data_IF_425857012041
#
_entry.id   IF_425857012041
#
_cell.length_a   1.000
_cell.length_b   1.000
_cell.length_c   1.000
_cell.angle_alpha   90.00
_cell.angle_beta   90.00
_cell.angle_gamma   90.00
#
_symmetry.space_group_name_H-M   'P 1'
#
loop_
_entity.id
_entity.type
_entity.pdbx_description
1 polymer ?
#
# COMPACT_ATOMS: atom_id res chain seq x y z
N UNK A 1 -5.83 -2.48 35.64
CA UNK A 1 -5.09 -2.15 34.71
C UNK A 1 -5.36 -3.30 33.19
N UNK A 2 -4.30 -3.96 33.98
CA UNK A 2 -3.71 -5.00 32.67
C UNK A 2 -4.96 -6.10 31.99
N UNK A 3 -5.96 -6.41 33.23
CA UNK A 3 -7.00 -7.35 32.49
C UNK A 3 -8.26 -6.19 31.52
N UNK A 4 -8.11 -5.06 31.70
CA UNK A 4 -9.43 -4.24 31.15
C UNK A 4 -8.43 -4.17 29.50
N UNK A 5 -6.79 -4.26 29.57
CA UNK A 5 -6.52 -3.84 28.53
C UNK A 5 -6.82 -5.08 27.36
N UNK A 6 -6.62 -6.48 28.17
CA UNK A 6 -7.13 -7.73 27.86
C UNK A 6 -7.96 -7.83 26.62
N UNK A 7 -9.20 -7.10 27.74
CA UNK A 7 -10.82 -7.58 27.17
C UNK A 7 -10.76 -6.59 25.94
N UNK A 8 -10.44 -5.27 25.87
CA UNK A 8 -10.68 -4.49 25.16
C UNK A 8 -10.03 -4.91 23.82
N UNK A 9 -8.60 -5.20 24.00
CA UNK A 9 -7.97 -5.75 22.57
C UNK A 9 -8.75 -7.60 22.10
N UNK A 10 -9.59 -8.28 23.09
CA UNK A 10 -10.38 -9.29 22.58
C UNK A 10 -11.14 -8.81 21.99
N UNK A 11 -11.81 -7.72 22.41
CA UNK A 11 -13.34 -7.44 21.59
C UNK A 11 -12.91 -6.92 20.38
N UNK A 12 -12.09 -6.17 20.42
CA UNK A 12 -11.33 -5.86 18.89
C UNK A 12 -11.13 -6.71 18.17
N UNK A 13 -10.69 -8.15 18.68
CA UNK A 13 -10.19 -9.42 17.30
C UNK A 13 -11.68 -10.19 17.21
N UNK A 14 -12.57 -9.86 17.98
CA UNK A 14 -13.92 -10.61 17.89
C UNK A 14 -14.74 -9.74 16.75
N UNK A 15 -14.54 -9.22 15.92
CA UNK A 15 -16.05 -8.38 15.25
C UNK A 15 -15.75 -9.11 14.04
N UNK A 16 -16.62 -9.70 13.32
CA UNK A 16 -16.80 -10.25 11.96
C UNK A 16 -16.36 -8.50 11.03
N UNK A 17 -15.51 -8.66 10.13
CA UNK A 17 -15.79 -7.99 8.88
C UNK A 17 -16.83 -7.89 7.65
N UNK A 18 -18.18 -7.62 7.83
CA UNK A 18 -18.68 -7.22 6.99
C UNK A 18 -18.05 -5.94 5.52
N UNK A 19 -18.30 -5.98 4.65
CA UNK A 19 -17.89 -4.73 3.72
C UNK A 19 -18.73 -5.02 2.63
N UNK A 20 -18.69 -3.43 2.00
CA UNK A 20 -19.04 -2.87 0.97
C UNK A 20 -19.57 -1.66 0.65
N UNK A 21 -19.64 -1.38 -1.26
CA UNK A 21 -19.53 -0.34 -1.67
C UNK A 21 -20.44 -0.25 -2.83
N UNK A 22 -22.00 -0.25 -2.86
CA UNK A 22 -23.10 -0.44 -4.10
C UNK A 22 -24.58 -1.32 -3.49
N UNK A 23 -24.97 -1.60 -3.94
CA UNK A 23 -26.67 -1.99 -3.13
C UNK A 23 -26.88 -3.37 -4.21
N UNK A 24 -26.76 -4.68 -3.40
CA UNK A 24 -27.53 -6.11 -3.70
C UNK A 24 -28.99 -5.68 -3.65
N UNK A 25 -29.75 -6.31 -3.97
CA UNK A 25 -31.28 -6.23 -4.27
C UNK A 25 -31.82 -7.80 -4.83
N UNK A 26 -32.51 -8.60 -3.86
CA UNK A 26 -33.06 -9.72 -3.91
C UNK A 26 -34.75 -9.81 -3.56
N UNK A 27 -35.61 -10.57 -4.00
CA UNK A 27 -37.17 -10.81 -3.69
C UNK A 27 -37.00 -10.27 -2.43
N UNK A 28 -36.71 -9.88 -1.39
CA UNK A 28 -36.77 -9.80 -0.32
C UNK A 28 -36.18 -8.32 1.01
N UNK A 29 -36.09 -8.39 -0.31
CA UNK A 29 -34.63 -6.68 -0.12
C UNK A 29 -33.33 -6.64 -0.17
N UNK A 30 -32.79 -5.27 0.23
CA UNK A 30 -31.08 -5.70 0.03
C UNK A 30 -30.42 -6.69 1.10
N UNK A 31 -29.46 -7.63 0.03
CA UNK A 31 -28.92 -7.99 0.76
C UNK A 31 -27.85 -8.26 1.37
N UNK A 32 -27.26 -9.17 2.61
CA UNK A 32 -25.78 -8.02 3.42
C UNK A 32 -24.76 -8.80 2.77
N UNK A 33 -24.37 -7.63 2.08
CA UNK A 33 -23.16 -7.68 2.11
C UNK A 33 -21.86 -8.45 2.84
N UNK A 34 -20.93 -8.58 2.68
CA UNK A 34 -19.83 -9.33 3.49
C UNK A 34 -18.37 -8.59 2.93
N UNK A 35 -18.56 -8.16 1.68
CA UNK A 35 -17.04 -8.08 1.10
C UNK A 35 -17.49 -7.01 -0.08
N UNK A 36 -16.37 -6.34 -0.35
CA UNK A 36 -16.51 -5.44 -1.46
C UNK A 36 -14.97 -4.76 -1.53
N UNK A 37 -14.57 -5.07 -2.92
CA UNK A 37 -13.14 -4.61 -3.72
C UNK A 37 -13.07 -4.03 -4.95
N UNK A 38 -12.42 -3.41 -5.12
CA UNK A 38 -12.47 -2.60 -6.39
C UNK A 38 -10.70 -2.43 -6.92
N UNK A 39 -10.29 -2.94 -8.13
CA UNK A 39 -8.85 -2.24 -8.78
C UNK A 39 -9.54 -1.54 -9.74
N UNK A 40 -8.95 -0.37 -9.56
CA UNK A 40 -8.65 1.09 -11.14
C UNK A 40 -7.38 1.33 -11.09
N UNK A 41 -7.56 1.34 -12.81
CA UNK A 41 -6.23 1.19 -13.86
C UNK A 41 -6.82 2.87 -14.37
N UNK A 42 -6.20 4.21 -14.39
CA UNK A 42 -6.68 4.98 -14.93
C UNK A 42 -5.68 5.37 -16.04
N UNK A 43 -6.00 5.78 -17.01
CA UNK A 43 -4.59 5.95 -18.04
C UNK A 43 -5.80 7.29 -19.44
N UNK A 44 -4.48 7.75 -19.29
CA UNK A 44 -4.44 9.23 -20.24
C UNK A 44 -4.14 8.38 -21.59
N UNK A 45 -5.44 8.68 -22.85
CA UNK A 45 -5.09 8.24 -23.91
C UNK A 45 -5.33 8.98 -24.88
N UNK A 46 -4.34 10.28 -25.32
CA UNK A 46 -4.44 11.62 -25.88
C UNK A 46 -4.67 12.07 -24.96
N UNK A 47 -5.91 13.52 -25.39
CA UNK A 47 -6.45 14.09 -24.62
C UNK A 47 -7.41 13.79 -23.67
N UNK A 48 -7.99 12.13 -23.81
CA UNK A 48 -8.88 11.56 -22.95
C UNK A 48 -8.32 10.85 -21.53
N UNK A 49 -9.19 11.20 -20.57
CA UNK A 49 -8.45 9.42 -19.73
C UNK A 49 -9.59 8.77 -19.43
N UNK A 50 -9.54 7.42 -19.47
CA UNK A 50 -9.99 6.29 -19.59
C UNK A 50 -9.56 5.62 -17.83
N UNK A 51 -10.64 5.34 -17.58
CA UNK A 51 -11.01 4.73 -16.39
C UNK A 51 -11.33 2.85 -16.32
N UNK A 52 -10.68 1.80 -16.13
CA UNK A 52 -10.94 0.72 -16.20
C UNK A 52 -11.20 0.22 -14.71
N UNK A 53 -12.01 -0.37 -14.29
CA UNK A 53 -12.52 -0.29 -12.86
C UNK A 53 -13.27 -2.07 -13.03
N UNK A 54 -12.37 -2.88 -12.15
CA UNK A 54 -12.93 -4.63 -11.78
C UNK A 54 -13.42 -3.89 -10.08
N UNK A 55 -14.74 -3.95 -10.58
CA UNK A 55 -15.27 -4.10 -8.72
C UNK A 55 -16.27 -5.86 -8.16
N UNK A 56 -16.22 -6.05 -7.74
CA UNK A 56 -16.37 -7.09 -6.79
C UNK A 56 -17.20 -7.29 -5.28
N UNK A 57 -18.07 -8.01 -5.63
CA UNK A 57 -18.87 -7.83 -4.01
C UNK A 57 -18.48 -9.24 -3.40
N UNK A 58 -18.71 -9.76 -1.78
CA UNK A 58 -18.67 -10.81 -1.42
C UNK A 58 -20.22 -10.83 -0.57
N UNK A 59 -20.93 -11.76 -1.05
CA UNK A 59 -22.36 -11.93 -0.43
C UNK A 59 -22.32 -13.46 0.19
N UNK A 60 -23.21 -13.73 1.27
CA UNK A 60 -23.77 -14.87 1.52
C UNK A 60 -24.32 -15.27 0.66
N UNK A 61 -24.79 -16.62 0.01
CA UNK A 61 -25.10 -17.47 -0.91
C UNK A 61 -26.19 -16.99 -0.84
N UNK A 62 -26.43 -16.65 -2.52
CA UNK A 62 -28.35 -16.35 -3.01
C UNK A 62 -28.68 -17.24 -2.60
N UNK A 63 -29.82 -16.98 -1.99
CA UNK A 63 -31.19 -18.43 -1.53
C UNK A 63 -31.81 -18.48 -2.66
N UNK A 64 -32.13 -17.91 -3.14
CA UNK A 64 -33.09 -17.71 -4.37
C UNK A 64 -33.21 -17.49 -5.68
N UNK A 65 -34.15 -17.26 -6.36
CA UNK A 65 -34.21 -17.48 -8.05
C UNK A 65 -33.69 -16.06 -8.77
N UNK A 66 -32.92 -15.12 -8.06
CA UNK A 66 -32.52 -14.12 -8.62
C UNK A 66 -31.89 -13.14 -7.83
N UNK A 67 -30.96 -12.38 -7.83
CA UNK A 67 -30.79 -11.08 -7.63
C UNK A 67 -30.15 -10.11 -8.35
N UNK A 68 -29.99 -8.48 -8.11
CA UNK A 68 -29.00 -8.15 -9.02
C UNK A 68 -28.65 -6.94 -8.21
N UNK A 69 -27.04 -7.07 -8.65
CA UNK A 69 -26.41 -5.77 -7.87
C UNK A 69 -26.34 -4.39 -8.95
N UNK A 70 -26.54 -3.47 -8.40
CA UNK A 70 -26.75 -2.24 -8.78
C UNK A 70 -25.00 -1.21 -8.71
N UNK A 71 -24.50 -0.69 -9.18
CA UNK A 71 -23.89 0.88 -9.43
C UNK A 71 -23.88 1.48 -10.53
N UNK A 72 -23.79 2.93 -10.31
CA UNK A 72 -23.30 3.94 -11.29
C UNK A 72 -21.85 3.92 -12.08
N UNK A 73 -21.64 5.03 -12.82
CA UNK A 73 -20.47 5.16 -12.89
C UNK A 73 -20.79 6.62 -14.25
N UNK A 74 -19.79 7.51 -14.02
CA UNK A 74 -19.79 9.06 -14.31
C UNK A 74 -19.60 9.24 -16.03
N UNK A 75 -20.47 8.27 -16.80
CA UNK A 75 -20.20 8.68 -18.13
C UNK A 75 -21.61 8.37 -18.90
N UNK A 76 -21.53 8.54 -20.30
CA UNK A 76 -22.91 8.64 -21.44
C UNK A 76 -22.43 7.05 -21.38
N UNK A 77 -24.00 6.02 -22.12
CA UNK A 77 -23.86 4.51 -22.09
C UNK A 77 -23.21 3.87 -23.20
N UNK A 78 -23.09 5.09 -24.02
CA UNK A 78 -22.34 4.75 -25.26
C UNK A 78 -20.81 4.68 -25.45
N UNK A 79 -19.88 5.37 -24.11
CA UNK A 79 -18.67 4.89 -23.39
C UNK A 79 -18.39 4.16 -22.37
N UNK A 80 -19.66 3.31 -22.02
CA UNK A 80 -19.29 2.29 -21.45
C UNK A 80 -19.38 1.31 -21.70
N UNK A 81 -18.09 0.35 -21.48
CA UNK A 81 -17.66 -1.02 -21.67
C UNK A 81 -17.54 -1.55 -20.91
N UNK A 82 -18.61 -3.34 -20.93
CA UNK A 82 -19.00 -3.84 -19.49
C UNK A 82 -17.94 -5.54 -19.96
N UNK A 83 -17.30 -6.35 -19.15
CA UNK A 83 -17.66 -7.50 -18.80
C UNK A 83 -17.42 -8.16 -17.82
N UNK A 84 -18.05 -9.46 -17.27
CA UNK A 84 -18.05 -10.12 -16.25
C UNK A 84 -16.60 -11.05 -15.95
N UNK A 85 -15.95 -10.86 -15.14
CA UNK A 85 -14.90 -11.08 -14.32
C UNK A 85 -14.81 -12.10 -12.99
N UNK A 86 -14.71 -13.35 -13.42
CA UNK A 86 -14.40 -14.57 -12.10
C UNK A 86 -13.21 -14.31 -11.19
N UNK A 87 -12.20 -13.47 -11.31
CA UNK A 87 -11.19 -13.22 -10.66
C UNK A 87 -11.00 -11.88 -10.75
N UNK A 88 -10.30 -11.61 -9.81
CA UNK A 88 -9.72 -10.06 -8.75
C UNK A 88 -8.29 -10.30 -8.66
N UNK A 89 -7.77 -8.94 -9.11
CA UNK A 89 -6.48 -9.20 -9.23
C UNK A 89 -5.33 -9.13 -8.41
N UNK A 90 -4.55 -9.83 -7.78
CA UNK A 90 -4.43 -10.39 -6.56
C UNK A 90 -2.89 -9.32 -6.71
N UNK A 91 -2.42 -8.24 -5.99
CA UNK A 91 -1.37 -7.38 -5.64
C UNK A 91 -0.75 -7.44 -4.45
N UNK A 92 0.76 -7.85 -4.22
CA UNK A 92 2.03 -8.03 -3.96
C UNK A 92 2.93 -7.14 -4.22
N UNK A 93 3.35 -6.51 -2.81
CA UNK A 93 4.25 -5.30 -2.85
C UNK A 93 4.76 -5.25 -1.34
N UNK A 94 5.24 -4.37 -1.31
CA UNK A 94 5.73 -3.73 -0.54
C UNK A 94 5.51 -1.91 -0.17
N UNK A 95 4.92 -1.82 0.71
CA UNK A 95 4.74 -0.44 1.38
C UNK A 95 5.84 0.37 1.68
N UNK A 96 5.82 1.62 0.68
CA UNK A 96 6.38 2.30 0.10
C UNK A 96 7.35 3.37 1.51
N UNK A 97 6.37 3.43 2.07
CA UNK A 97 6.83 4.31 3.48
C UNK A 97 7.68 3.15 4.40
N UNK A 98 7.11 1.78 4.62
CA UNK A 98 7.76 1.16 5.61
C UNK A 98 9.07 0.95 4.57
N UNK A 99 9.07 0.55 3.67
CA UNK A 99 10.27 0.12 2.53
C UNK A 99 11.32 1.21 2.77
N UNK A 100 10.73 2.77 2.82
CA UNK A 100 12.24 4.10 2.96
C UNK A 100 12.54 3.65 4.29
N UNK A 101 11.43 3.36 5.04
CA UNK A 101 11.84 3.54 7.15
C UNK A 101 12.77 2.20 6.95
N UNK A 102 12.70 1.25 6.90
CA UNK A 102 13.94 -0.15 6.60
C UNK A 102 15.48 0.37 5.76
N UNK A 103 14.80 1.07 4.58
CA UNK A 103 16.24 1.20 4.06
C UNK A 103 17.33 2.28 5.10
N UNK A 104 16.56 3.62 5.44
CA UNK A 104 17.04 4.55 6.11
C UNK A 104 17.72 3.72 7.47
N UNK A 105 17.15 2.96 8.38
CA UNK A 105 17.77 2.06 9.16
C UNK A 105 19.09 1.30 8.93
N UNK A 106 18.63 0.56 7.69
CA UNK A 106 19.68 -0.46 7.18
C UNK A 106 21.27 0.23 6.68
N UNK A 107 20.96 2.03 6.59
CA UNK A 107 21.98 2.36 6.29
C UNK A 107 22.61 2.90 7.62
N UNK A 108 21.62 3.14 8.09
CA UNK A 108 22.51 3.84 9.75
C UNK A 108 22.77 2.82 10.61
N UNK A 109 22.11 1.52 10.27
CA UNK A 109 22.53 0.06 11.45
C UNK A 109 24.00 -0.20 10.69
N UNK A 110 24.36 -0.34 9.22
CA UNK A 110 25.67 -0.43 8.63
C UNK A 110 26.85 0.37 9.11
N UNK A 111 26.48 1.90 9.30
CA UNK A 111 27.17 2.57 9.55
C UNK A 111 27.99 2.24 11.18
N UNK A 112 26.60 2.06 11.95
CA UNK A 112 26.80 1.66 13.31
C UNK A 112 27.84 0.36 13.37
N UNK A 113 27.24 -0.60 12.56
CA UNK A 113 28.02 -2.21 12.36
C UNK A 113 29.36 -1.82 12.21
N UNK A 114 30.16 -0.63 11.73
CA UNK A 114 31.39 -0.41 11.07
C UNK A 114 32.20 0.04 12.44
N UNK A 115 31.59 0.34 13.55
CA UNK A 115 32.10 0.25 14.89
C UNK A 115 32.55 -1.08 15.33
N UNK A 116 31.77 -1.96 14.75
CA UNK A 116 32.15 -3.57 15.66
C UNK A 116 32.59 -4.79 15.11
N UNK A 117 32.50 -4.42 13.41
CA UNK A 117 32.81 -6.09 12.89
C UNK A 117 33.38 -5.97 11.42
N UNK A 118 34.22 -7.12 10.76
CA UNK A 118 34.67 -7.36 9.71
C UNK A 118 34.41 -9.02 9.76
N UNK A 119 34.15 -9.13 10.71
CA UNK A 119 34.44 -10.65 11.01
C UNK A 119 32.89 -11.85 10.16
N UNK A 120 31.84 -11.39 10.52
CA UNK A 120 30.69 -11.93 10.06
C UNK A 120 30.09 -12.09 9.01
N UNK A 121 30.26 -12.01 8.15
CA UNK A 121 29.38 -11.81 6.50
C UNK A 121 29.44 -12.72 5.24
N UNK A 122 30.10 -13.85 5.59
CA UNK A 122 30.26 -14.34 4.62
C UNK A 122 29.19 -15.72 4.33
N UNK A 123 28.03 -15.79 4.92
CA UNK A 123 26.76 -16.13 4.68
C UNK A 123 25.45 -15.85 3.99
N UNK A 124 25.06 -14.87 3.93
CA UNK A 124 24.39 -14.13 3.43
C UNK A 124 23.38 -13.83 2.15
N UNK A 125 24.08 -14.80 0.89
CA UNK A 125 23.82 -14.34 -0.44
C UNK A 125 23.46 -15.65 -1.06
N UNK A 126 22.84 -16.42 -1.33
CA UNK A 126 22.74 -16.95 -2.23
C UNK A 126 21.25 -18.00 -2.17
N UNK A 127 19.85 -17.67 -2.80
CA UNK A 127 18.80 -18.32 -3.41
C UNK A 127 18.25 -17.56 -4.82
N UNK A 128 18.03 -18.13 -5.89
CA UNK A 128 17.40 -17.81 -6.43
C UNK A 128 16.52 -18.66 -7.80
N UNK A 129 15.18 -18.66 -7.77
CA UNK A 129 14.19 -19.96 -8.78
C UNK A 129 13.86 -19.00 -9.57
N UNK A 130 13.52 -20.19 -10.61
CA UNK A 130 13.33 -19.88 -12.07
C UNK A 130 12.03 -19.65 -12.64
N UNK A 131 12.04 -19.01 -14.38
CA UNK A 131 10.85 -18.79 -15.16
C UNK A 131 9.72 -19.81 -15.35
N UNK A 132 9.10 -20.28 -16.23
CA UNK A 132 8.88 -19.42 -17.68
C UNK A 132 6.98 -19.50 -17.81
N UNK A 133 6.52 -19.00 -19.62
CA UNK A 133 5.85 -18.39 -20.73
C UNK A 133 4.80 -18.98 -20.96
N UNK A 134 3.08 -19.08 -21.62
CA UNK A 134 3.54 -18.67 -22.64
C UNK A 134 1.67 -18.33 -23.18
N UNK A 135 1.47 -17.53 -23.98
CA UNK A 135 0.27 -17.71 -25.57
C UNK A 135 -1.23 -18.07 -25.01
N UNK A 136 -2.57 -18.08 -25.53
CA UNK A 136 -2.30 -16.59 -26.71
C UNK A 136 -3.92 -16.66 -27.28
N UNK A 137 -4.94 -15.80 -27.88
CA UNK A 137 -5.67 -15.32 -28.85
C UNK A 137 -7.18 -16.05 -28.73
N UNK A 138 -8.69 -16.08 -29.02
CA UNK A 138 -8.85 -14.96 -30.13
C UNK A 138 -10.53 -14.81 -29.95
N UNK A 139 -11.32 -13.88 -29.78
CA UNK A 139 -12.29 -12.95 -31.21
C UNK A 139 -13.78 -13.91 -30.80
N UNK A 140 -14.55 -12.42 -30.74
CA UNK A 140 -16.04 -12.35 -30.34
C UNK A 140 -17.35 -12.44 -31.73
N UNK A 141 -18.57 -12.60 -31.10
CA UNK A 141 -19.53 -13.14 -31.81
C UNK A 141 -20.34 -11.54 -32.11
N UNK A 142 -21.54 -11.39 -32.59
CA UNK A 142 -22.48 -10.66 -33.46
C UNK A 142 -23.78 -10.92 -32.91
N UNK A 143 -24.79 -9.88 -33.40
CA UNK A 143 -25.61 -8.95 -32.18
C UNK A 143 -27.05 -9.04 -33.14
N UNK A 144 -27.96 -9.06 -31.69
CA UNK A 144 -29.82 -8.71 -32.53
C UNK A 144 -30.03 -8.03 -30.62
N UNK A 145 -30.68 -6.82 -31.23
CA UNK A 145 -31.82 -5.65 -30.24
C UNK A 145 -33.14 -6.14 -30.38
N UNK A 146 -33.77 -6.19 -28.74
CA UNK A 146 -34.80 -5.59 -29.07
C UNK A 146 -35.42 -4.66 -27.38
N UNK A 147 -36.00 -3.33 -27.44
CA UNK A 147 -35.69 -2.37 -26.25
C UNK A 147 -37.02 -2.31 -25.37
N UNK A 148 -37.67 -1.27 -24.66
CA UNK A 148 -38.46 -0.85 -24.19
C UNK A 148 -38.18 0.12 -22.65
N UNK A 149 -37.79 1.79 -22.92
CA UNK A 149 -38.77 2.30 -21.79
C UNK A 149 -37.39 2.47 -20.73
N UNK A 150 -36.82 1.32 -20.58
CA UNK A 150 -35.15 1.69 -20.28
C UNK A 150 -34.26 1.53 -21.27
N UNK A 151 -33.85 2.26 -21.55
CA UNK A 151 -32.56 1.41 -22.80
C UNK A 151 -31.40 0.94 -21.92
N UNK A 152 -31.79 -0.35 -22.74
CA UNK A 152 -30.65 -1.22 -22.46
C UNK A 152 -29.69 -1.01 -23.51
N UNK A 153 -28.10 -0.63 -23.18
CA UNK A 153 -27.53 -0.04 -24.22
C UNK A 153 -26.34 -1.00 -24.65
N UNK A 154 -25.92 -1.95 -23.44
CA UNK A 154 -25.09 -3.17 -23.94
C UNK A 154 -25.82 -4.52 -22.86
N UNK A 155 -25.60 -5.94 -23.38
CA UNK A 155 -26.27 -6.93 -21.82
C UNK A 155 -24.87 -8.20 -22.44
N UNK A 156 -24.24 -8.61 -22.08
CA UNK A 156 -23.14 -9.56 -21.47
C UNK A 156 -24.13 -10.26 -20.58
N UNK A 157 -24.08 -12.06 -20.96
CA UNK A 157 -24.27 -12.82 -20.28
C UNK A 157 -22.89 -13.88 -20.50
N UNK A 158 -22.87 -14.10 -19.10
CA UNK A 158 -20.97 -15.06 -18.67
C UNK A 158 -21.35 -15.66 -16.97
N UNK A 159 -21.16 -17.13 -16.81
CA UNK A 159 -20.85 -17.21 -15.96
C UNK A 159 -22.26 -17.46 -14.80
N UNK A 160 -23.32 -17.30 -15.76
CA UNK A 160 -24.77 -17.46 -14.69
C UNK A 160 -25.24 -16.14 -14.51
N UNK A 161 -24.17 -14.77 -15.09
CA UNK A 161 -24.64 -13.37 -14.72
C UNK A 161 -24.60 -12.77 -15.97
N UNK A 162 -25.68 -11.95 -16.09
CA UNK A 162 -26.51 -11.04 -17.17
C UNK A 162 -26.10 -9.89 -16.55
N UNK A 163 -24.91 -9.03 -17.13
CA UNK A 163 -24.72 -7.22 -16.76
C UNK A 163 -25.34 -6.61 -17.83
N UNK A 164 -25.99 -5.81 -17.98
CA UNK A 164 -26.51 -4.48 -18.34
C UNK A 164 -26.00 -3.18 -18.05
N UNK A 165 -25.65 -2.70 -19.09
CA UNK A 165 -25.53 -0.89 -18.77
C UNK A 165 -27.14 -0.23 -19.17
N UNK A 166 -27.84 0.62 -18.47
CA UNK A 166 -28.84 0.86 -18.42
C UNK A 166 -28.90 2.63 -18.23
N UNK A 167 -29.47 3.13 -19.14
CA UNK A 167 -30.33 4.43 -19.30
C UNK A 167 -31.81 4.57 -18.66
N UNK A 168 -31.94 5.67 -17.69
CA UNK A 168 -33.30 5.97 -17.52
C UNK A 168 -33.26 7.55 -17.59
N UNK A 169 -34.59 8.16 -17.42
CA UNK A 169 -35.12 9.51 -17.53
C UNK A 169 -35.44 10.10 -15.78
N UNK A 170 -35.79 9.22 -15.04
CA UNK A 170 -36.35 9.15 -13.62
C UNK A 170 -35.64 7.84 -13.19
N UNK A 171 -35.43 7.91 -12.03
CA UNK A 171 -35.46 7.41 -10.59
C UNK A 171 -36.48 6.39 -10.39
N UNK A 172 -37.55 6.73 -10.27
CA UNK A 172 -38.83 5.90 -10.14
C UNK A 172 -38.97 4.84 -11.78
N UNK A 173 -38.51 5.33 -13.16
CA UNK A 173 -38.38 4.52 -13.95
C UNK A 173 -37.57 3.15 -13.91
N UNK A 174 -35.95 3.44 -13.50
CA UNK A 174 -35.63 2.49 -13.58
C UNK A 174 -35.96 1.58 -11.73
N UNK A 175 -36.46 2.26 -10.71
CA UNK A 175 -37.40 1.60 -9.52
C UNK A 175 -37.95 0.31 -10.05
N UNK A 176 -39.16 0.87 -11.30
CA UNK A 176 -40.41 0.16 -11.67
C UNK A 176 -39.39 -1.08 -12.27
N UNK A 177 -38.54 -0.56 -13.04
CA UNK A 177 -37.72 -2.01 -14.07
C UNK A 177 -37.22 -2.97 -12.81
N UNK A 178 -36.74 -2.78 -11.80
CA UNK A 178 -35.72 -3.52 -11.27
C UNK A 178 -36.93 -3.93 -10.60
N UNK A 179 -37.94 -3.76 -9.97
CA UNK A 179 -39.65 -4.19 -9.14
C UNK A 179 -39.86 -5.17 -10.03
N UNK A 180 -40.56 -4.83 -11.64
CA UNK A 180 -41.06 -6.02 -12.97
C UNK A 180 -39.40 -6.78 -12.64
N UNK A 181 -38.56 -6.89 -12.61
CA UNK A 181 -37.30 -7.92 -12.82
C UNK A 181 -37.76 -8.93 -11.65
N UNK A 182 -38.41 -8.70 -10.21
CA UNK A 182 -38.67 -9.28 -9.50
C UNK A 182 -38.28 -9.14 -8.48
N UNK A 183 -37.79 -7.86 -8.28
CA UNK A 183 -36.80 -7.55 -7.17
C UNK A 183 -37.13 -6.66 -5.93
N UNK A 184 -37.13 -6.76 -5.14
CA UNK A 184 -37.67 -6.12 -3.43
C UNK A 184 -36.87 -4.46 -3.40
N UNK A 185 -36.72 -3.91 -4.19
CA UNK A 185 -36.25 -2.26 -4.22
C UNK A 185 -37.05 -1.41 -2.85
N UNK A 186 -36.19 -1.27 -2.11
CA UNK A 186 -36.72 0.02 -0.97
C UNK A 186 -37.16 1.36 -1.98
N UNK A 187 -38.18 2.03 -1.34
CA UNK A 187 -38.40 3.25 -1.66
C UNK A 187 -37.70 4.44 -2.20
N UNK A 188 -36.99 4.16 -0.93
CA UNK A 188 -35.39 5.34 -0.97
C UNK A 188 -34.77 5.11 -2.18
N UNK A 189 -34.37 3.96 -2.39
CA UNK A 189 -33.54 4.06 -3.55
C UNK A 189 -33.90 5.14 -4.51
N UNK A 190 -35.41 5.58 -5.14
CA UNK A 190 -35.25 6.49 -6.27
C UNK A 190 -34.61 7.70 -5.61
N UNK A 191 -34.67 8.42 -4.54
CA UNK A 191 -33.75 9.40 -4.45
C UNK A 191 -31.97 9.16 -4.70
N UNK A 192 -31.84 7.74 -4.75
CA UNK A 192 -30.21 7.78 -4.86
C UNK A 192 -30.14 7.74 -6.47
N UNK A 193 -31.34 7.00 -7.06
CA UNK A 193 -30.94 7.04 -8.47
C UNK A 193 -31.81 8.65 -9.26
N UNK A 194 -32.29 9.36 -8.96
CA UNK A 194 -32.20 10.43 -9.17
C UNK A 194 -31.25 11.69 -9.21
N UNK A 195 -30.69 11.08 -8.07
CA UNK A 195 -29.14 12.37 -8.13
C UNK A 195 -28.54 12.08 -9.08
N UNK A 196 -28.20 10.67 -9.44
CA UNK A 196 -27.21 10.41 -10.41
C UNK A 196 -27.94 10.10 -12.06
N UNK A 197 -29.22 10.37 -12.06
CA UNK A 197 -29.50 10.19 -13.38
C UNK A 197 -29.42 11.85 -13.17
N UNK A 198 -29.82 12.76 -12.43
CA UNK A 198 -29.76 14.46 -12.84
C UNK A 198 -28.39 14.53 -13.48
N UNK A 199 -27.22 13.86 -12.92
CA UNK A 199 -25.93 14.03 -13.64
C UNK A 199 -25.08 13.22 -14.75
N UNK A 200 -26.21 12.80 -15.37
CA UNK A 200 -26.15 11.88 -16.38
C UNK A 200 -25.37 10.83 -16.82
N UNK A 201 -25.62 10.33 -15.62
CA UNK A 201 -24.80 8.74 -15.21
C UNK A 201 -25.46 7.52 -15.77
N UNK A 202 -24.17 6.57 -16.22
CA UNK A 202 -25.01 5.17 -16.32
C UNK A 202 -25.00 4.08 -15.28
N UNK A 203 -26.18 3.00 -15.32
CA UNK A 203 -26.30 2.41 -14.23
C UNK A 203 -25.93 1.03 -14.82
N UNK A 204 -25.12 0.61 -13.67
CA UNK A 204 -24.21 -1.13 -14.10
C UNK A 204 -24.81 -1.68 -13.82
N UNK A 205 -26.08 -2.62 -13.97
CA UNK A 205 -26.48 -3.63 -13.11
C UNK A 205 -26.50 -5.42 -13.81
N UNK A 206 -25.90 -6.25 -12.92
CA UNK A 206 -25.53 -7.55 -13.06
C UNK A 206 -26.83 -8.33 -12.17
N UNK A 207 -27.52 -8.89 -12.73
CA UNK A 207 -28.73 -10.04 -12.47
C UNK A 207 -27.53 -11.38 -12.12
N UNK A 208 -28.16 -12.06 -11.35
CA UNK A 208 -27.18 -13.00 -10.74
C UNK A 208 -28.42 -14.12 -11.00
N UNK A 209 -28.15 -15.45 -11.29
CA UNK A 209 -29.26 -16.49 -11.41
C UNK A 209 -28.74 -17.89 -10.62
N UNK A 210 -29.21 -18.40 -9.67
CA UNK A 210 -28.63 -19.62 -8.44
C UNK A 210 -28.33 -20.90 -9.43
N UNK A 211 -29.27 -21.67 -10.50
CA UNK A 211 -29.15 -22.67 -10.75
C UNK A 211 -27.91 -22.90 -11.74
N UNK A 212 -26.97 -22.07 -12.24
CA UNK A 212 -25.29 -22.24 -12.75
C UNK A 212 -24.38 -22.64 -11.35
N UNK A 213 -25.38 -22.55 -10.29
CA UNK A 213 -24.20 -22.43 -8.70
C UNK A 213 -23.11 -24.00 -8.71
N UNK A 214 -22.67 -24.24 -9.68
CA UNK A 214 -21.58 -25.15 -9.07
C UNK A 214 -20.39 -24.00 -8.33
N UNK A 215 -19.96 -24.09 -7.50
CA UNK A 215 -19.20 -23.16 -6.08
C UNK A 215 -17.64 -22.94 -8.05
N UNK A 216 -17.66 -22.28 -7.79
CA UNK A 216 -16.57 -21.58 -8.88
C UNK A 216 -15.09 -21.90 -8.43
N UNK A 217 -15.14 -22.49 -7.49
CA UNK A 217 -13.55 -22.72 -6.75
C UNK A 217 -13.78 -24.01 -6.61
N UNK A 218 -12.90 -24.82 -7.28
CA UNK A 218 -12.38 -26.40 -6.99
C UNK A 218 -12.55 -26.87 -5.74
N UNK A 219 -12.85 -27.92 -6.15
CA UNK A 219 -12.69 -28.96 -4.54
C UNK A 219 -11.50 -28.42 -3.48
N UNK A 220 -11.33 -28.66 -2.39
CA UNK A 220 -10.74 -27.55 -1.61
C UNK A 220 -9.13 -27.89 -1.84
N UNK A 221 -8.51 -27.13 -2.45
CA UNK A 221 -7.02 -27.40 -2.63
C UNK A 221 -6.44 -28.12 -1.38
N UNK A 222 -6.63 -29.57 -1.45
CA UNK A 222 -5.88 -30.51 -0.19
C UNK A 222 -4.09 -30.52 -0.45
N UNK A 223 -3.61 -29.31 0.29
CA UNK A 223 -2.19 -29.02 0.24
C UNK A 223 -2.15 -30.96 0.70
N UNK A 224 -1.06 -31.30 -0.63
CA UNK A 224 -0.49 -32.62 -0.09
C UNK A 224 0.00 -32.55 0.88
N UNK A 225 -0.62 -33.70 1.63
CA UNK A 225 -0.09 -34.02 3.22
C UNK A 225 1.43 -34.05 2.50
N UNK A 226 2.45 -33.93 3.90
CA UNK A 226 2.26 -32.84 5.07
C UNK A 226 2.88 -31.60 4.83
N UNK A 227 1.91 -30.68 4.59
CA UNK A 227 2.24 -29.71 4.69
C UNK A 227 2.45 -28.82 6.31
N UNK A 228 4.12 -28.36 6.00
CA UNK A 228 4.45 -27.88 7.53
C UNK A 228 3.75 -26.70 8.77
N UNK A 229 3.17 -26.64 9.84
CA UNK A 229 2.77 -25.80 10.46
C UNK A 229 3.30 -24.64 9.86
N UNK A 230 4.58 -23.83 9.52
CA UNK A 230 4.87 -22.69 9.21
C UNK A 230 4.38 -22.64 7.80
N UNK A 231 3.57 -23.68 6.56
CA UNK A 231 3.07 -22.94 5.62
C UNK A 231 1.92 -23.10 6.33
N UNK A 232 1.37 -23.51 7.24
CA UNK A 232 -0.02 -23.43 7.45
C UNK A 232 -0.52 -21.62 8.14
N UNK A 233 1.01 -21.27 8.68
CA UNK A 233 1.00 -20.02 9.55
C UNK A 233 0.72 -18.66 8.26
N UNK A 234 1.83 -19.47 7.09
CA UNK A 234 1.83 -18.10 5.61
C UNK A 234 0.82 -18.47 4.91
N UNK A 235 -0.45 -19.50 5.10
CA UNK A 235 -1.36 -19.83 4.24
C UNK A 235 -2.92 -19.29 4.96
N UNK A 236 -2.68 -18.44 6.39
CA UNK A 236 -4.05 -17.71 6.69
C UNK A 236 -4.05 -16.49 5.93
N UNK A 237 -4.14 -16.42 4.97
CA UNK A 237 -4.86 -15.26 4.29
C UNK A 237 -5.80 -15.90 3.81
N UNK A 238 -7.27 -15.49 4.45
CA UNK A 238 -8.68 -15.94 4.03
C UNK A 238 -9.04 -16.33 3.14
N UNK A 239 -8.68 -17.49 2.68
CA UNK A 239 -9.29 -18.12 1.08
C UNK A 239 -10.94 -17.85 1.59
N UNK A 240 -11.66 -16.42 1.37
CA UNK A 240 -13.00 -16.09 1.52
C UNK A 240 -13.12 -17.19 0.57
N UNK A 241 -14.39 -18.57 0.80
CA UNK A 241 -14.76 -19.35 0.18
C UNK A 241 -16.59 -18.90 -0.09
N UNK A 242 -16.52 -17.69 -0.26
CA UNK A 242 -17.77 -17.06 -1.12
C UNK A 242 -17.33 -16.92 -2.58
N UNK A 243 -18.65 -17.01 -3.21
CA UNK A 243 -18.70 -16.63 -4.21
C UNK A 243 -18.18 -15.01 -4.60
N UNK A 244 -17.02 -14.53 -4.98
CA UNK A 244 -16.65 -13.32 -5.60
C UNK A 244 -17.48 -13.37 -7.03
N UNK A 245 -18.50 -12.19 -7.05
CA UNK A 245 -19.19 -11.52 -8.18
C UNK A 245 -18.14 -10.38 -8.48
N UNK A 246 -17.78 -10.11 -9.99
CA UNK A 246 -16.75 -9.31 -10.36
C UNK A 246 -17.52 -8.82 -11.68
N UNK A 247 -17.36 -7.32 -11.55
CA UNK A 247 -17.90 -6.66 -12.76
C UNK A 247 -17.02 -5.93 -13.28
N UNK A 248 -16.28 -5.95 -14.31
CA UNK A 248 -15.30 -5.05 -14.99
C UNK A 248 -16.27 -3.95 -15.83
N UNK A 249 -15.67 -2.50 -15.59
CA UNK A 249 -16.16 -1.59 -16.47
C UNK A 249 -15.16 -1.10 -16.85
N UNK A 250 -15.23 0.02 -18.22
CA UNK A 250 -14.59 0.55 -18.51
C UNK A 250 -15.22 2.03 -19.28
N UNK A 251 -14.88 2.96 -18.89
CA UNK A 251 -15.67 4.53 -18.83
C UNK A 251 -14.60 5.62 -18.99
N UNK A 252 -15.22 6.86 -19.77
CA UNK A 252 -14.32 7.57 -20.16
C UNK A 252 -14.72 8.80 -18.51
N UNK A 253 -13.55 9.52 -18.03
CA UNK A 253 -13.82 10.55 -17.62
C UNK A 253 -12.82 10.92 -16.74
N UNK A 254 -12.84 12.57 -16.26
CA UNK A 254 -11.74 13.49 -16.33
C UNK A 254 -11.00 13.18 -14.88
N UNK A 255 -11.78 12.63 -13.72
CA UNK A 255 -11.35 12.41 -12.60
C UNK A 255 -11.35 10.98 -11.82
N UNK A 256 -10.56 10.44 -11.08
CA UNK A 256 -10.75 9.25 -10.99
C UNK A 256 -12.01 8.72 -10.28
N UNK A 257 -13.03 8.45 -10.55
CA UNK A 257 -13.88 8.12 -9.33
C UNK A 257 -14.63 6.46 -8.60
N UNK A 258 -15.20 6.11 -7.88
CA UNK A 258 -15.70 5.11 -7.42
C UNK A 258 -17.01 4.99 -6.37
N UNK A 259 -18.07 4.40 -6.65
CA UNK A 259 -19.69 4.53 -6.42
C UNK A 259 -19.62 4.21 -4.84
N UNK A 260 -19.74 5.32 -4.07
CA UNK A 260 -19.86 4.99 -2.53
C UNK A 260 -21.44 5.17 -1.98
N UNK A 261 -22.26 6.00 -2.72
CA UNK A 261 -23.03 6.44 -2.05
C UNK A 261 -25.05 5.92 -2.37
N UNK A 262 -24.29 4.49 -3.60
CA UNK A 262 -25.73 3.71 -3.33
C UNK A 262 -25.88 2.83 -1.97
N UNK A 263 -24.39 2.27 -1.29
CA UNK A 263 -24.35 1.40 -0.40
C UNK A 263 -25.21 2.62 0.96
N UNK A 264 -25.62 3.37 1.08
CA UNK A 264 -26.48 4.27 1.79
C UNK A 264 -27.77 3.69 2.61
N UNK A 265 -28.16 3.03 1.11
CA UNK A 265 -29.29 2.29 1.76
C UNK A 265 -29.21 1.35 2.35
N UNK A 266 -28.10 0.74 2.75
CA UNK A 266 -28.26 -0.76 3.91
C UNK A 266 -28.38 0.48 5.52
N UNK A 267 -28.40 1.71 5.72
CA UNK A 267 -28.52 2.61 7.10
C UNK A 267 -27.07 2.65 7.64
N UNK A 268 -27.22 1.66 9.23
CA UNK A 268 -26.96 1.32 10.00
C UNK A 268 -25.66 0.48 9.49
N UNK A 269 -25.64 -0.39 8.84
CA UNK A 269 -24.89 -1.43 8.78
C UNK A 269 -23.20 -1.52 9.03
N UNK A 270 -22.46 -1.97 8.73
CA UNK A 270 -21.03 -1.41 8.07
C UNK A 270 -20.53 -2.57 7.29
N UNK A 271 -20.38 -1.62 6.63
CA UNK A 271 -19.96 -2.24 5.24
C UNK A 271 -19.02 -1.64 4.49
N UNK A 272 -17.13 -1.96 5.47
CA UNK A 272 -16.23 -0.86 4.72
C UNK A 272 -15.60 -1.82 3.16
N UNK A 273 -14.70 -1.32 2.58
CA UNK A 273 -14.48 -1.57 1.55
C UNK A 273 -12.78 -1.20 0.94
N UNK A 274 -12.17 -2.77 -0.02
CA UNK A 274 -10.71 -1.60 -0.26
C UNK A 274 -10.75 -1.56 -1.62
N UNK A 275 -10.04 -0.67 -2.27
CA UNK A 275 -10.21 -0.14 -3.03
C UNK A 275 -8.62 0.34 -3.55
N UNK A 276 -8.23 -0.64 -4.76
CA UNK A 276 -6.75 -0.36 -5.43
C UNK A 276 -6.77 0.25 -6.54
N UNK A 277 -6.12 1.47 -6.72
CA UNK A 277 -5.55 2.50 -7.60
C UNK A 277 -4.46 1.95 -8.18
N UNK A 278 -4.54 1.52 -9.41
CA UNK A 278 -2.63 0.94 -10.17
C UNK A 278 -2.64 1.93 -11.32
N UNK A 279 -1.35 1.64 -11.14
CA UNK A 279 -0.41 2.40 -12.37
C UNK A 279 0.56 4.01 -11.56
N UNK A 280 -0.08 4.66 -10.51
CA UNK A 280 0.31 5.29 -9.83
C UNK A 280 0.21 5.67 -8.55
N UNK A 281 0.64 6.24 -7.50
CA UNK A 281 0.36 6.74 -6.12
C UNK A 281 -0.86 8.23 -6.26
N UNK A 282 -2.50 7.57 -5.38
CA UNK A 282 -2.88 8.77 -5.64
C UNK A 282 -2.98 9.07 -4.28
N UNK A 283 -4.46 10.29 -4.47
CA UNK A 283 -4.84 10.98 -2.85
C UNK A 283 -6.03 10.65 -2.94
N UNK A 284 -7.42 10.32 -2.37
CA UNK A 284 -8.29 10.22 -2.08
C UNK A 284 -8.66 11.34 -1.31
N UNK A 285 -10.07 12.34 -1.89
CA UNK A 285 -10.77 13.01 -1.53
C UNK A 285 -11.65 12.83 -0.61
N UNK A 286 -11.04 12.36 0.48
CA UNK A 286 -11.86 12.20 1.54
C UNK A 286 -13.12 13.20 2.44
N UNK A 287 -14.24 13.13 2.31
CA UNK A 287 -14.92 13.90 2.78
C UNK A 287 -15.33 13.59 4.69
N UNK A 288 -15.22 14.75 5.90
CA UNK A 288 -15.50 14.85 6.36
C UNK A 288 -15.93 13.65 7.59
N UNK A 289 -17.46 12.98 7.31
CA UNK A 289 -18.07 12.26 7.63
C UNK A 289 -17.28 10.72 7.70
N UNK A 290 -16.44 10.54 6.93
CA UNK A 290 -15.96 9.19 6.69
C UNK A 290 -14.36 9.17 6.72
N UNK A 291 -13.75 10.21 6.79
CA UNK A 291 -11.97 10.83 7.67
C UNK A 291 -11.76 9.75 8.19
N UNK A 292 -12.38 9.52 9.21
CA UNK A 292 -11.79 9.01 10.32
C UNK A 292 -11.59 7.43 10.21
N UNK A 293 -12.49 6.73 9.22
CA UNK A 293 -12.53 5.02 8.69
C UNK A 293 -11.98 4.83 7.95
N UNK A 294 -11.18 6.25 7.19
CA UNK A 294 -9.98 5.69 5.61
C UNK A 294 -8.81 5.42 6.25
N UNK A 295 -8.07 4.35 5.85
CA UNK A 295 -6.86 4.60 5.37
C UNK A 295 -6.66 4.14 4.43
N UNK A 296 -5.48 4.84 4.00
CA UNK A 296 -4.55 4.79 2.78
C UNK A 296 -3.40 4.57 2.83
N UNK A 297 -3.13 3.90 1.80
CA UNK A 297 -1.81 3.23 1.75
C UNK A 297 -0.95 2.99 0.25
N UNK A 298 0.44 3.17 0.32
CA UNK A 298 0.64 3.28 -0.90
C UNK A 298 2.05 2.01 -1.11
N UNK A 299 2.11 1.21 -2.11
CA UNK A 299 2.65 0.26 -2.69
C UNK A 299 3.51 0.59 -3.87
N UNK A 300 4.76 -0.49 -3.58
CA UNK A 300 5.27 -1.15 -4.98
C UNK A 300 5.16 -2.13 -5.27
N UNK A 301 4.66 -2.99 -5.99
CA UNK A 301 4.48 -4.17 -6.57
C UNK A 301 5.64 -5.07 -7.11
N UNK A 302 5.51 -6.10 -6.33
CA UNK A 302 6.61 -7.28 -6.93
C UNK A 302 6.42 -7.52 -7.71
N UNK A 303 5.45 -7.36 -8.47
CA UNK A 303 4.77 -8.53 -9.05
C UNK A 303 3.37 -8.69 -9.19
N UNK A 304 2.56 -9.20 -9.50
CA UNK A 304 1.15 -9.82 -9.52
C UNK A 304 1.10 -10.98 -10.29
N UNK A 305 0.02 -11.94 -9.78
CA UNK A 305 -0.23 -13.22 -10.34
C UNK A 305 -0.86 -12.65 -11.51
N UNK A 306 -0.36 -12.98 -12.16
CA UNK A 306 -0.81 -12.99 -13.74
C UNK A 306 -1.79 -13.85 -14.94
N UNK A 307 -3.27 -14.16 -14.47
CA UNK A 307 -4.37 -14.31 -14.69
C UNK A 307 -4.37 -13.84 -16.42
N UNK A 308 -4.96 -14.93 -16.98
CA UNK A 308 -5.05 -14.54 -18.45
C UNK A 308 -6.23 -13.53 -18.92
N UNK A 309 -7.17 -13.83 -18.12
CA UNK A 309 -8.32 -13.09 -17.66
C UNK A 309 -8.71 -11.83 -17.42
N UNK A 310 -7.20 -11.46 -16.85
CA UNK A 310 -6.83 -9.95 -16.26
C UNK A 310 -6.12 -9.33 -17.49
N UNK A 311 -5.40 -10.05 -17.97
CA UNK A 311 -4.69 -9.62 -19.32
C UNK A 311 -4.90 -8.31 -19.92
N UNK A 312 -6.27 -7.95 -20.28
CA UNK A 312 -6.56 -7.00 -20.77
C UNK A 312 -7.25 -5.68 -20.15
N UNK A 313 -7.40 -5.83 -18.90
CA UNK A 313 -7.47 -4.78 -17.45
C UNK A 313 -6.38 -4.28 -17.44
N UNK A 314 -5.28 -5.04 -16.85
CA UNK A 314 -3.50 -4.73 -17.30
C UNK A 314 -3.14 -4.13 -18.38
N UNK A 315 -3.83 -4.26 -20.00
CA UNK A 315 -3.06 -3.40 -21.00
C UNK A 315 -1.54 -3.70 -20.56
N UNK A 316 -0.98 -2.18 -20.68
CA UNK A 316 0.74 -2.01 -20.82
C UNK A 316 1.00 -2.27 -19.24
N UNK A 317 0.62 -1.94 -18.61
CA UNK A 317 0.97 -2.59 -17.28
C UNK A 317 1.68 -3.53 -16.84
N UNK A 318 0.71 -4.72 -17.84
CA UNK A 318 1.64 -6.28 -17.16
C UNK A 318 2.98 -6.06 -17.08
N UNK A 319 3.68 -5.60 -17.86
CA UNK A 319 5.17 -5.51 -18.13
C UNK A 319 5.75 -4.67 -17.01
N UNK A 320 4.90 -3.88 -16.01
CA UNK A 320 6.04 -2.86 -15.29
C UNK A 320 6.52 -3.64 -14.24
N UNK A 321 7.52 -3.51 -14.12
CA UNK A 321 8.56 -4.16 -13.14
C UNK A 321 8.42 -2.83 -11.74
N UNK A 322 7.93 -2.99 -10.58
CA UNK A 322 7.78 -2.18 -9.18
C UNK A 322 6.06 -1.04 -9.36
N UNK A 323 5.49 -1.46 -10.25
CA UNK A 323 4.14 -0.65 -10.88
C UNK A 323 3.60 -0.49 -9.55
N UNK A 324 3.12 0.99 -9.41
CA UNK A 324 2.84 1.65 -8.00
C UNK A 324 1.25 1.43 -8.13
N UNK A 325 1.00 1.24 -7.14
CA UNK A 325 -0.48 1.23 -6.14
C UNK A 325 -1.19 2.15 -5.25
N UNK A 326 -1.78 2.54 -4.86
CA UNK A 326 -2.57 2.91 -3.64
C UNK A 326 -3.93 2.07 -3.24
N UNK A 327 -3.75 1.56 -1.93
CA UNK A 327 -5.28 0.85 -1.51
C UNK A 327 -5.26 1.97 -0.52
N UNK A 328 -6.97 2.02 -0.74
CA UNK A 328 -7.85 2.87 -0.07
C UNK A 328 -8.92 1.60 0.69
N UNK A 329 -8.38 2.09 1.97
CA UNK A 329 -9.64 1.08 2.67
C UNK A 329 -9.91 1.53 3.43
N UNK A 330 -11.96 1.61 3.47
CA UNK A 330 -12.69 2.00 4.30
C UNK A 330 -12.89 0.84 5.46
N UNK A 331 -12.77 1.49 6.86
CA UNK A 331 -12.76 -0.19 7.82
C UNK A 331 -13.73 0.91 8.62
N UNK A 332 -15.05 0.01 8.86
CA UNK A 332 -16.02 -0.19 9.98
C UNK A 332 -16.70 1.43 9.76
N UNK A 333 -17.26 1.60 8.71
CA UNK A 333 -17.84 2.93 8.27
C UNK A 333 -19.57 2.25 8.08
N UNK A 334 -20.53 2.70 9.11
CA UNK A 334 -22.00 2.75 9.08
C UNK A 334 -22.40 3.39 7.46
N UNK A 335 -23.01 2.77 6.85
CA UNK A 335 -23.62 3.20 5.69
C UNK A 335 -24.28 4.35 5.66
N UNK A 336 -24.57 4.78 6.66
CA UNK A 336 -25.35 6.02 6.34
C UNK A 336 -24.63 6.87 6.24
N UNK A 337 -23.41 7.04 6.74
CA UNK A 337 -22.23 8.28 6.42
C UNK A 337 -21.76 8.09 4.82
N UNK A 338 -22.30 7.59 3.86
CA UNK A 338 -21.63 7.00 2.83
C UNK A 338 -22.74 7.99 1.70
N UNK A 339 -22.40 9.36 2.21
CA UNK A 339 -23.31 10.25 1.31
C UNK A 339 -23.15 10.94 0.20
N UNK A 340 -21.85 10.50 -0.24
CA UNK A 340 -21.27 11.50 -1.62
C UNK A 340 -20.24 9.91 -1.88
N UNK A 341 -20.04 10.13 -3.43
CA UNK A 341 -19.14 9.27 -3.72
C UNK A 341 -17.53 8.96 -4.06
N UNK A 342 -16.49 8.52 -4.00
CA UNK A 342 -15.26 9.18 -3.58
C UNK A 342 -14.62 9.10 -5.07
N UNK A 343 -13.94 10.46 -4.91
CA UNK A 343 -13.55 11.04 -5.81
C UNK A 343 -11.80 10.91 -5.43
N UNK A 344 -11.21 10.72 -6.76
CA UNK A 344 -9.35 10.51 -6.37
C UNK A 344 -8.73 11.08 -7.07
N UNK A 345 -7.85 11.99 -6.56
CA UNK A 345 -6.80 12.80 -7.39
C UNK A 345 -5.38 12.51 -7.87
N UNK A 346 -4.86 11.89 -9.40
CA UNK A 346 -3.71 11.75 -9.56
C UNK A 346 -2.64 12.71 -8.98
N UNK A 347 -2.48 12.55 -7.59
CA UNK A 347 -1.89 13.39 -6.93
C UNK A 347 -0.98 12.61 -6.07
N UNK A 348 0.57 12.61 -6.19
CA UNK A 348 1.31 11.66 -5.05
C UNK A 348 1.41 12.61 -3.83
N UNK A 349 0.86 11.87 -2.23
CA UNK A 349 1.33 13.11 -1.86
C UNK A 349 3.19 13.16 -1.25
N UNK A 350 3.50 13.55 -0.58
CA UNK A 350 4.49 14.28 -0.58
C UNK A 350 5.85 13.44 0.34
N UNK A 351 5.03 13.27 1.24
CA UNK A 351 6.19 11.86 2.20
C UNK A 351 6.20 10.82 1.47
N UNK A 352 5.04 10.35 -0.05
CA UNK A 352 5.13 9.31 -0.67
C UNK A 352 6.41 9.71 -1.60
N UNK A 353 6.25 10.61 -2.17
CA UNK A 353 7.35 11.17 -3.06
C UNK A 353 8.96 11.07 -2.79
N UNK A 354 8.86 11.92 -1.47
CA UNK A 354 10.09 11.51 -0.42
C UNK A 354 10.31 10.15 -0.35
N UNK A 355 9.64 9.44 0.28
CA UNK A 355 9.83 7.76 0.44
C UNK A 355 10.38 7.21 -0.91
N UNK A 356 9.93 7.45 -2.18
CA UNK A 356 10.17 7.04 -3.78
C UNK A 356 11.60 7.50 -3.63
N UNK A 357 11.86 8.44 -3.25
CA UNK A 357 13.14 8.87 -3.67
C UNK A 357 14.10 8.36 -2.83
N UNK A 358 14.04 8.75 -1.31
CA UNK A 358 14.81 7.37 -0.69
C UNK A 358 14.53 6.32 -1.21
N UNK A 359 14.12 5.68 -1.71
CA UNK A 359 13.83 4.16 -1.72
C UNK A 359 14.91 3.73 -3.05
N UNK A 360 14.92 5.02 -4.07
CA UNK A 360 15.42 4.90 -5.42
C UNK A 360 16.65 5.11 -4.96
N UNK A 361 17.16 6.00 -4.65
CA UNK A 361 18.73 6.11 -4.11
C UNK A 361 19.19 5.76 -3.24
N UNK A 362 18.46 4.64 -2.40
CA UNK A 362 19.07 3.27 -1.59
C UNK A 362 19.06 2.18 -2.29
N UNK A 363 17.73 1.94 -3.24
CA UNK A 363 18.17 0.70 -3.74
C UNK A 363 18.95 -0.01 -4.66
N UNK A 364 20.09 0.91 -5.35
CA UNK A 364 21.23 0.52 -6.11
C UNK A 364 22.65 1.33 -5.10
N UNK A 365 22.81 1.80 -3.85
CA UNK A 365 23.42 2.44 -3.79
C UNK A 365 23.99 2.53 -1.97
N UNK A 366 22.90 1.16 -1.26
CA UNK A 366 23.27 1.34 0.13
C UNK A 366 24.46 0.98 0.49
N UNK A 367 25.23 0.25 -0.28
CA UNK A 367 26.59 0.26 0.32
C UNK A 367 27.58 1.68 0.12
N UNK A 368 27.32 2.03 -0.77
CA UNK A 368 27.93 3.42 -1.22
C UNK A 368 27.51 4.82 0.12
N UNK A 369 26.23 4.73 -0.14
CA UNK A 369 25.28 5.66 1.31
C UNK A 369 25.45 5.09 2.17
N UNK A 370 26.09 3.90 2.72
CA UNK A 370 26.23 3.36 4.18
C UNK A 370 27.91 4.14 4.96
N UNK A 371 28.63 3.43 3.81
CA UNK A 371 30.09 4.35 3.44
C UNK A 371 29.85 5.98 3.40
N UNK A 372 29.08 6.31 3.00
CA UNK A 372 29.60 8.03 3.18
C UNK A 372 28.79 8.37 4.21
N UNK A 373 27.42 7.45 4.92
CA UNK A 373 26.86 7.60 6.02
C UNK A 373 28.38 7.57 7.38
N UNK A 374 28.75 6.76 7.13
CA UNK A 374 29.98 6.22 8.26
C UNK A 374 31.47 7.53 8.09
N UNK A 375 31.36 7.94 7.02
CA UNK A 375 32.37 9.28 6.74
C UNK A 375 31.86 10.68 7.27
N UNK A 376 30.63 10.44 6.96
CA UNK A 376 30.00 11.89 7.80
C UNK A 376 29.62 11.98 9.33
N UNK A 377 29.17 10.78 9.84
CA UNK A 377 28.97 10.63 11.38
C UNK A 377 30.44 10.91 12.21
N UNK A 378 31.45 9.90 11.52
CA UNK A 378 32.84 9.76 12.11
C UNK A 378 33.33 11.53 12.31
N UNK A 379 33.12 11.79 10.74
CA UNK A 379 33.84 13.39 10.34
C UNK A 379 33.15 14.34 11.81
N UNK A 380 31.67 13.94 11.93
CA UNK A 380 31.18 15.39 12.74
C UNK A 380 31.64 14.78 14.43
N UNK A 381 31.56 13.55 14.77
CA UNK A 381 31.67 13.35 16.05
C UNK A 381 33.28 13.33 16.27
N UNK A 382 34.36 13.08 15.52
CA UNK A 382 35.46 13.76 15.79
C UNK A 382 35.77 14.95 16.54
N UNK A 383 34.82 15.86 15.35
CA UNK A 383 34.75 17.55 15.41
C UNK A 383 34.13 17.96 16.69
N UNK A 384 32.89 17.06 17.22
CA UNK A 384 32.56 17.90 18.48
C UNK A 384 32.91 17.67 19.46
N UNK A 385 33.43 16.39 20.22
CA UNK A 385 34.68 15.64 20.81
C UNK A 385 36.09 16.18 20.70
N UNK A 386 36.26 16.44 19.52
CA UNK A 386 37.26 17.28 19.33
C UNK A 386 37.70 18.36 20.30
N UNK A 387 36.62 19.30 19.68
CA UNK A 387 36.32 20.31 20.27
C UNK A 387 36.33 20.74 21.63
N UNK A 388 35.45 19.50 22.48
CA UNK A 388 35.25 19.68 23.74
C UNK A 388 36.29 19.21 24.80
N UNK A 389 37.35 18.23 24.32
CA UNK A 389 38.52 17.92 25.36
C UNK A 389 39.40 18.24 24.46
N UNK A 390 39.98 18.44 23.23
CA UNK A 390 41.13 19.23 22.77
C UNK A 390 41.28 20.72 22.91
N UNK A 391 40.04 21.07 22.77
CA UNK A 391 39.86 22.71 22.76
C UNK A 391 41.02 23.12 21.35
N UNK A 392 41.19 22.35 20.58
CA UNK A 392 42.09 22.00 19.00
C UNK A 392 41.75 22.41 17.53
N UNK A 393 42.41 22.66 16.49
CA UNK A 393 41.82 22.70 15.49
C UNK A 393 41.23 21.91 15.28
N UNK A 394 39.68 21.96 15.00
CA UNK A 394 38.54 21.08 14.35
C UNK A 394 38.94 20.21 13.74
N UNK A 395 39.73 20.74 12.33
CA UNK A 395 39.60 19.94 11.40
C UNK A 395 40.71 19.08 10.90
N UNK A 396 41.85 19.19 11.89
CA UNK A 396 42.47 18.32 12.20
C UNK A 396 41.80 16.66 12.94
N UNK A 397 41.26 17.14 14.11
CA UNK A 397 40.38 15.82 14.59
C UNK A 397 39.52 15.15 13.98
N UNK A 398 38.59 16.18 13.11
CA UNK A 398 37.53 15.66 11.93
C UNK A 398 38.10 14.43 10.80
N UNK A 399 39.80 14.64 10.61
CA UNK A 399 40.69 14.38 9.58
C UNK A 399 40.90 12.93 10.21
N UNK A 400 41.26 13.15 11.64
CA UNK A 400 41.57 11.65 12.22
C UNK A 400 40.46 10.77 12.35
N UNK A 401 39.39 11.42 12.86
CA UNK A 401 38.32 9.98 13.19
C UNK A 401 37.70 9.59 12.08
N UNK A 402 38.36 10.33 10.35
CA UNK A 402 37.68 9.13 9.50
C UNK A 402 38.51 7.90 9.62
N UNK A 403 39.40 7.74 10.01
CA UNK A 403 40.49 6.86 10.54
C UNK A 403 39.12 5.63 10.87
N UNK A 404 38.21 6.19 11.36
CA UNK A 404 37.21 5.21 11.91
C UNK A 404 36.13 4.40 10.67
N UNK A 405 35.97 5.13 9.77
CA UNK A 405 35.36 4.05 8.66
C UNK A 405 36.54 3.38 7.77
N UNK A 406 37.52 2.79 8.93
CA UNK A 406 38.45 1.17 8.83
C UNK A 406 38.27 0.28 8.96
N UNK A 407 37.94 0.93 10.92
CA UNK A 407 37.53 0.59 12.11
C UNK A 407 38.00 1.27 13.65
N UNK A 408 36.99 1.00 14.61
CA UNK A 408 37.47 1.60 15.81
C UNK A 408 39.14 1.42 16.21
N UNK A 409 39.17 0.46 15.60
CA UNK A 409 41.21 0.01 16.08
C UNK A 409 41.76 0.89 15.14
N UNK A 410 41.64 1.06 14.11
CA UNK A 410 42.28 2.49 13.21
C UNK A 410 42.37 2.95 13.35
N UNK A 411 40.91 3.80 14.03
CA UNK A 411 40.59 5.48 15.23
C UNK A 411 41.99 4.93 16.07
N UNK A 412 42.12 4.22 16.65
CA UNK A 412 42.89 4.41 17.77
C UNK A 412 44.18 4.55 17.42
N UNK A 413 44.56 3.76 16.16
CA UNK A 413 45.99 3.65 16.04
C UNK A 413 46.48 4.77 15.77
N UNK A 414 45.50 5.90 14.37
CA UNK A 414 45.65 7.24 14.21
C UNK A 414 46.22 7.93 15.38
N UNK A 415 45.18 8.11 16.10
CA UNK A 415 45.12 8.61 17.52
C UNK A 415 46.71 9.16 18.18
N UNK A 416 47.03 7.21 18.40
CA UNK A 416 48.63 7.18 18.93
C UNK A 416 49.48 8.01 18.38
N UNK A 417 49.64 7.96 16.96
CA UNK A 417 50.16 8.81 15.68
C UNK A 417 50.07 10.15 15.83
N UNK A 418 49.07 10.79 15.97
CA UNK A 418 48.62 12.27 16.03
C UNK A 418 49.50 12.59 17.67
N UNK A 419 50.41 13.14 17.11
CA UNK A 419 51.69 14.38 18.11
C UNK A 419 50.50 15.58 18.28
N UNK A 420 50.52 15.17 19.79
CA UNK A 420 49.55 16.39 20.73
C UNK A 420 50.60 17.29 20.74
N UNK A 421 50.20 18.71 20.90
CA UNK A 421 51.09 20.06 21.12
C UNK A 421 52.35 19.37 21.96
N UNK A 422 53.92 19.80 21.58
CA UNK A 422 55.34 19.76 22.64
C UNK A 422 54.72 20.66 23.69
N UNK A 423 54.56 20.36 24.55
CA UNK A 423 54.65 20.52 26.29
C UNK A 423 56.27 21.56 25.52
N UNK A 424 56.45 22.05 26.05
CA UNK A 424 57.88 23.28 26.12
C UNK A 424 58.90 22.76 26.85
N UNK A 425 59.71 22.42 26.79
CA UNK A 425 61.20 21.00 27.25
C UNK A 425 61.19 22.01 28.49
N UNK A 426 61.30 22.95 29.01
CA UNK A 426 61.75 23.85 29.90
C UNK A 426 60.34 23.37 31.05
N UNK A 427 59.01 23.55 30.55
CA UNK A 427 57.78 22.95 31.79
C UNK A 427 58.33 21.40 31.83
N UNK A 428 58.31 20.80 30.74
CA UNK A 428 58.78 19.19 31.31
C UNK A 428 59.98 19.36 32.21
N UNK A 429 60.86 19.84 31.82
CA UNK A 429 61.83 19.74 33.05
C UNK A 429 61.72 19.67 34.33
N UNK A 430 61.00 20.66 34.57
CA UNK A 430 60.71 21.35 36.03
C UNK A 430 59.38 20.59 36.72
N UNK A 431 58.62 19.70 35.72
CA UNK A 431 57.73 18.78 36.43
C UNK A 431 58.02 17.50 36.75
N UNK A 432 59.01 17.25 35.64
CA UNK A 432 60.20 16.12 36.06
C UNK A 432 60.43 16.19 37.28
N UNK A 433 61.50 17.01 37.75
CA UNK A 433 62.07 17.76 39.31
C UNK A 433 61.04 17.08 39.97
N UNK A 434 60.04 17.81 39.84
CA UNK A 434 58.83 17.65 40.66
C UNK A 434 58.10 16.34 40.90
N UNK A 435 59.14 15.34 40.63
CA UNK A 435 58.46 13.74 41.07
C UNK A 435 57.24 13.37 40.27
N UNK A 436 56.56 14.37 39.26
CA UNK A 436 55.06 14.40 38.80
C UNK A 436 56.11 13.44 37.44
N UNK A 437 55.37 12.25 37.19
CA UNK A 437 55.29 11.17 36.31
C UNK A 437 55.05 12.02 34.97
N UNK A 438 55.51 12.42 33.75
CA UNK A 438 55.39 13.34 32.41
C UNK A 438 55.46 12.27 31.15
N UNK A 439 53.84 11.53 31.34
CA UNK A 439 54.02 10.77 30.16
C UNK A 439 53.42 12.30 29.25
N UNK A 440 54.31 12.52 28.38
CA UNK A 440 53.77 13.95 27.27
C UNK A 440 52.97 12.71 26.34
N UNK A 441 51.80 11.99 26.72
CA UNK A 441 50.83 11.53 26.11
C UNK A 441 49.69 11.40 26.84
N UNK A 442 48.52 12.94 26.56
CA UNK A 442 48.10 12.85 27.73
C UNK A 442 46.82 11.68 27.09
N UNK A 443 47.10 10.33 27.62
CA UNK A 443 46.57 9.44 27.63
C UNK A 443 45.03 9.40 27.76
N UNK A 444 44.96 10.07 29.12
CA UNK A 444 43.73 10.46 29.71
C UNK A 444 42.70 11.18 28.51
N UNK A 445 42.95 12.49 27.60
CA UNK A 445 42.71 12.79 27.39
C UNK A 445 42.05 11.94 25.97
N UNK A 446 43.09 11.30 25.48
CA UNK A 446 42.85 10.21 23.92
C UNK A 446 41.89 9.37 24.20
N UNK A 447 42.00 8.50 25.63
CA UNK A 447 41.35 7.55 26.34
C UNK A 447 39.16 8.00 26.48
N UNK A 448 39.43 9.41 26.97
CA UNK A 448 38.25 10.44 26.83
C UNK A 448 37.86 10.46 25.64
N UNK A 449 38.53 10.84 24.81
CA UNK A 449 38.23 11.32 23.07
C UNK A 449 37.44 10.00 22.57
N UNK A 450 37.99 8.71 22.74
CA UNK A 450 37.57 7.50 22.48
C UNK A 450 36.42 7.05 22.83
N UNK A 451 36.08 7.40 24.38
CA UNK A 451 34.88 7.18 24.81
C UNK A 451 33.85 8.09 24.64
N UNK A 452 33.98 9.74 23.97
CA UNK A 452 33.41 10.96 23.73
C UNK A 452 33.00 10.85 22.49
N UNK A 453 33.74 9.75 21.45
CA UNK A 453 33.86 9.65 20.27
C UNK A 453 32.16 8.52 19.82
N UNK A 454 32.51 7.61 20.66
CA UNK A 454 31.61 6.06 20.39
C UNK A 454 30.11 7.11 20.85
N UNK A 455 30.04 7.55 22.18
CA UNK A 455 29.21 8.34 22.52
C UNK A 455 28.60 9.58 21.69
N UNK A 456 29.45 10.10 20.87
CA UNK A 456 28.68 11.05 20.04
C UNK A 456 28.41 10.27 18.88
N UNK A 457 29.23 9.28 17.99
CA UNK A 457 28.24 8.62 17.26
C UNK A 457 27.53 8.22 17.25
N UNK A 458 26.80 7.78 18.09
CA UNK A 458 25.48 6.76 18.07
C UNK A 458 24.62 8.10 18.55
N UNK A 459 24.72 9.56 19.36
CA UNK A 459 23.44 10.39 19.36
C UNK A 459 23.37 10.86 18.17
N UNK A 460 24.83 10.88 17.08
CA UNK A 460 24.42 11.64 15.44
C UNK A 460 23.82 10.75 15.21
N UNK A 461 24.16 9.41 14.66
CA UNK A 461 23.97 8.71 14.34
C UNK A 461 22.08 8.33 14.22
N UNK A 462 21.57 8.71 15.35
CA UNK A 462 20.51 8.54 15.69
C UNK A 462 19.36 9.93 15.40
N UNK A 463 20.33 10.95 15.13
CA UNK A 463 19.72 12.48 15.26
C UNK A 463 19.63 12.37 13.59
N UNK A 464 20.46 11.97 12.58
CA UNK A 464 20.50 11.72 11.34
C UNK A 464 19.66 11.17 10.85
N UNK A 465 19.33 9.64 11.98
CA UNK A 465 18.27 8.54 11.37
C UNK A 465 16.57 9.61 11.59
N UNK A 466 16.24 10.09 12.68
CA UNK A 466 15.36 11.31 13.08
C UNK A 466 15.12 11.98 12.23
N UNK A 467 15.92 12.80 11.98
CA UNK A 467 15.85 13.86 10.50
C UNK A 467 15.32 13.14 8.98
N UNK A 468 15.95 11.96 9.12
CA UNK A 468 15.45 11.27 7.62
C UNK A 468 14.24 10.30 7.45
N UNK A 469 13.91 9.90 9.05
CA UNK A 469 12.51 9.81 9.40
C UNK A 469 11.62 10.26 9.35
N UNK A 470 11.84 11.30 9.85
CA UNK A 470 10.45 12.41 10.49
C UNK A 470 9.77 12.71 8.95
N UNK A 471 9.93 12.88 7.71
CA UNK A 471 8.66 13.26 6.68
C UNK A 471 8.36 12.46 6.08
N UNK A 472 8.54 10.91 6.70
CA UNK A 472 7.80 9.74 6.35
C UNK A 472 6.50 9.62 7.22
N UNK A 473 6.42 9.94 8.21
CA UNK A 473 5.31 10.34 9.29
C UNK A 473 4.11 11.41 8.91
#
# INVERSE_FOLDING_TARGET
MKKITTIILLILFLMPMALADGMIIDPYGPVMEKGQQAAIIYEKKGDEYLEKMIISVQTDPIHKDKAAWIFPVPAEPDDVVIDVVTQFPRMRGYEVLREAKTNIENIIDFAKMSLIFPIFLQNMFFRGGYAPMQMEALAKDAYIDIGQGVTIYEQIEKEGITVQTLGANEGSTLWIFLRREGLEVPMETITVFDHYIDEDYTFVVAFITPEESKPLYDEPYIAPEPATPEMRKAQIMPYYRGRNLGVEVMFHTDKLYYPLLPTSIYKSEKIPATIWVIGDHVTPKVYDKIEGFVETKYFKSTGYQNYPMLEEFFGDLRNEKNMKYTTISLRNVPSKYLTEDLWIEEKTPANIQYANWITSLTYRNTGKLGFLMIAIISALSGMIVGLIIFRENWWKLMIVSLANCLSIIALIIALVFVKTRKIDAKLKEQLREAGVLTVTRDFKKKALFIVGFIVAFYIIAWAIKTMFVMPLN
#
